data_IF_777103667480
#
_entry.id   IF_777103667480
#
_cell.length_a   1.000
_cell.length_b   1.000
_cell.length_c   1.000
_cell.angle_alpha   90.00
_cell.angle_beta   90.00
_cell.angle_gamma   90.00
#
_symmetry.space_group_name_H-M   'P 1'
#
loop_
_entity.id
_entity.type
_entity.pdbx_description
1 polymer ?
#
# COMPACT_ATOMS: atom_id res chain seq x y z
N UNK A 1 -38.32 59.12 -23.57
CA UNK A 1 -36.35 59.73 -23.55
C UNK A 1 -36.22 58.42 -22.41
N UNK A 2 -34.86 57.41 -22.85
CA UNK A 2 -34.05 57.06 -22.56
C UNK A 2 -34.59 55.84 -21.58
N UNK A 3 -34.82 54.65 -22.54
CA UNK A 3 -34.80 53.19 -21.99
C UNK A 3 -34.12 52.06 -21.02
N UNK A 4 -33.99 51.24 -20.97
CA UNK A 4 -33.22 50.19 -20.09
C UNK A 4 -32.43 50.85 -18.74
N UNK A 5 -32.18 49.99 -17.93
CA UNK A 5 -31.82 48.40 -18.16
C UNK A 5 -32.24 47.80 -16.88
N UNK A 6 -32.57 46.12 -16.67
CA UNK A 6 -32.83 45.56 -16.12
C UNK A 6 -31.51 44.36 -16.21
N UNK A 7 -30.81 44.53 -15.37
CA UNK A 7 -29.16 44.24 -14.90
C UNK A 7 -29.79 43.14 -14.05
N UNK A 8 -30.25 42.52 -14.38
CA UNK A 8 -30.53 40.50 -13.86
C UNK A 8 -28.84 40.36 -13.72
N UNK A 9 -28.11 40.03 -12.56
CA UNK A 9 -27.47 39.60 -12.59
C UNK A 9 -27.49 38.20 -12.88
N UNK A 10 -26.73 37.54 -13.49
CA UNK A 10 -27.27 36.14 -13.48
C UNK A 10 -26.77 35.12 -12.52
N UNK A 11 -27.43 34.91 -11.72
CA UNK A 11 -27.39 33.95 -11.10
C UNK A 11 -27.26 32.24 -11.46
N UNK A 12 -25.66 32.43 -12.44
CA UNK A 12 -25.31 30.74 -12.28
C UNK A 12 -24.82 30.63 -11.43
N UNK A 13 -26.08 30.05 -10.95
CA UNK A 13 -26.17 28.31 -10.00
C UNK A 13 -25.11 27.34 -11.04
N UNK A 14 -24.08 27.49 -11.43
CA UNK A 14 -23.30 26.49 -11.96
C UNK A 14 -23.76 25.42 -11.80
N UNK A 15 -23.87 24.39 -11.71
CA UNK A 15 -23.84 22.57 -12.12
C UNK A 15 -22.68 22.66 -11.76
N UNK A 16 -22.03 22.89 -10.27
CA UNK A 16 -20.90 22.34 -10.16
C UNK A 16 -20.19 20.92 -10.61
N UNK A 17 -19.82 20.83 -11.76
CA UNK A 17 -19.39 20.05 -12.35
C UNK A 17 -18.18 19.33 -11.63
N UNK A 18 -18.68 17.84 -11.18
CA UNK A 18 -17.62 17.36 -10.12
C UNK A 18 -15.89 17.44 -10.56
N UNK A 19 -15.44 18.42 -9.07
CA UNK A 19 -14.00 18.18 -9.60
C UNK A 19 -13.37 17.13 -9.56
N UNK A 20 -12.41 17.03 -10.51
CA UNK A 20 -11.84 15.72 -10.51
C UNK A 20 -10.96 15.38 -9.53
N UNK A 21 -11.11 14.60 -8.74
CA UNK A 21 -10.13 14.60 -7.39
C UNK A 21 -9.43 13.33 -7.13
N UNK A 22 -8.55 13.41 -7.47
CA UNK A 22 -7.54 12.07 -7.95
C UNK A 22 -6.68 11.59 -6.41
N UNK A 23 -6.97 10.64 -5.71
CA UNK A 23 -6.32 10.74 -4.36
C UNK A 23 -5.90 9.47 -4.46
N UNK A 24 -4.73 9.07 -4.01
CA UNK A 24 -3.40 8.28 -3.60
C UNK A 24 -3.57 8.31 -2.26
N UNK A 25 -3.46 7.35 -1.49
CA UNK A 25 -3.63 6.85 0.15
C UNK A 25 -2.57 6.02 -0.19
N UNK A 26 -1.69 6.50 1.55
CA UNK A 26 -0.60 5.47 1.38
C UNK A 26 -1.02 4.81 3.16
N UNK A 27 -0.83 3.77 3.07
CA UNK A 27 -1.53 2.87 4.67
C UNK A 27 -0.22 3.10 5.51
N UNK A 28 -0.44 3.42 6.53
CA UNK A 28 0.74 2.91 7.39
C UNK A 28 0.40 1.85 8.67
N UNK A 29 1.40 2.08 9.13
CA UNK A 29 1.06 0.29 10.71
C UNK A 29 0.00 1.52 11.39
N UNK A 30 -0.97 1.03 12.05
CA UNK A 30 -2.10 2.35 12.61
C UNK A 30 -1.18 2.49 14.20
N UNK A 31 -0.94 4.42 13.88
CA UNK A 31 -0.22 4.69 15.24
C UNK A 31 -1.38 5.46 16.37
N UNK A 32 -1.96 5.04 17.52
CA UNK A 32 -2.99 5.61 17.72
C UNK A 32 -4.41 5.51 17.14
N UNK A 33 -4.58 6.61 16.68
CA UNK A 33 -5.97 7.43 16.13
C UNK A 33 -5.40 7.10 14.64
N UNK A 34 -4.28 7.46 14.03
CA UNK A 34 -3.63 7.85 13.02
C UNK A 34 -3.57 6.38 12.23
N UNK A 35 -4.49 5.93 10.86
CA UNK A 35 -4.72 5.49 9.95
C UNK A 35 -3.13 5.06 8.67
N UNK A 36 -3.52 6.69 8.00
CA UNK A 36 -3.01 6.43 6.67
C UNK A 36 -2.74 7.80 6.20
N UNK A 37 -1.75 7.78 5.67
CA UNK A 37 -1.40 9.24 4.95
C UNK A 37 -2.36 9.00 3.33
N UNK A 38 -3.22 10.18 3.19
CA UNK A 38 -3.40 10.68 1.68
C UNK A 38 -2.72 12.18 1.26
N UNK A 39 -2.88 12.05 -0.06
CA UNK A 39 -2.34 13.03 -0.91
C UNK A 39 -3.47 13.14 -2.36
N UNK A 40 -4.30 14.45 -1.85
CA UNK A 40 -4.93 14.58 -3.13
C UNK A 40 -4.76 15.59 -4.32
N UNK A 41 -5.53 15.12 -5.08
CA UNK A 41 -4.93 15.86 -6.62
C UNK A 41 -6.10 16.72 -7.23
N UNK A 42 -6.47 17.97 -6.70
CA UNK A 42 -7.40 18.71 -7.34
C UNK A 42 -7.32 18.96 -9.22
N UNK A 43 -8.12 18.81 -9.74
CA UNK A 43 -8.48 19.22 -11.19
C UNK A 43 -6.93 18.97 -12.14
N UNK A 44 -6.70 17.46 -11.65
CA UNK A 44 -4.75 18.02 -12.07
C UNK A 44 -3.82 19.32 -11.93
N UNK A 45 -4.17 20.43 -10.90
CA UNK A 45 -3.33 21.43 -11.29
C UNK A 45 -2.80 21.83 -9.83
N UNK A 46 -3.36 20.88 -9.21
CA UNK A 46 -3.21 21.85 -6.98
C UNK A 46 -2.95 20.20 -6.96
N UNK A 47 -2.35 20.21 -6.00
CA UNK A 47 -1.87 18.93 -4.77
C UNK A 47 -1.52 18.90 -3.44
N UNK A 48 -2.43 18.37 -2.47
CA UNK A 48 -2.45 18.74 -1.30
C UNK A 48 -1.74 17.41 -0.74
N UNK A 49 -0.68 17.82 0.18
CA UNK A 49 -0.17 16.39 0.33
C UNK A 49 -0.33 16.20 1.82
N UNK A 50 0.40 15.36 2.81
CA UNK A 50 -0.45 15.25 4.34
C UNK A 50 -2.04 15.30 4.91
N UNK A 51 -2.39 14.69 4.10
CA UNK A 51 -3.88 14.74 4.72
C UNK A 51 -3.70 13.44 5.72
N UNK A 52 -4.02 13.61 6.80
CA UNK A 52 -4.13 12.61 8.07
C UNK A 52 -5.32 11.65 7.46
N UNK A 53 -5.13 10.40 7.92
CA UNK A 53 -7.29 9.23 8.16
C UNK A 53 -6.94 9.43 9.01
N UNK A 54 -7.76 9.48 10.43
CA UNK A 54 -7.78 9.04 11.61
C UNK A 54 -9.00 8.11 11.87
N UNK A 55 -9.12 7.00 12.50
CA UNK A 55 -10.29 6.45 13.46
C UNK A 55 -10.52 7.33 14.70
N UNK A 56 -12.02 8.21 14.96
CA UNK A 56 -12.86 8.21 15.70
C UNK A 56 -13.84 7.49 16.37
N UNK A 57 -14.43 7.89 17.48
CA UNK A 57 -15.33 7.37 18.21
C UNK A 57 -16.65 7.17 17.49
N UNK A 58 -16.84 7.87 16.37
CA UNK A 58 -17.78 7.74 15.50
C UNK A 58 -17.92 7.51 13.84
N UNK A 59 -16.40 7.12 13.95
CA UNK A 59 -16.16 6.44 12.60
C UNK A 59 -14.53 7.26 12.06
N UNK A 60 -14.58 7.04 10.68
CA UNK A 60 -13.31 7.34 10.19
C UNK A 60 -13.74 8.72 9.63
N UNK A 61 -12.50 10.11 10.01
CA UNK A 61 -12.45 11.31 10.17
C UNK A 61 -11.26 11.48 9.03
N UNK A 62 -11.13 12.94 8.21
CA UNK A 62 -9.90 13.12 7.75
C UNK A 62 -9.86 14.38 8.13
N UNK A 63 -8.39 14.48 8.67
CA UNK A 63 -7.20 15.60 9.62
C UNK A 63 -6.92 16.42 8.13
N UNK A 64 -6.65 17.79 8.01
CA UNK A 64 -6.26 18.25 7.05
C UNK A 64 -4.97 18.29 7.04
N UNK A 65 -3.88 18.98 6.65
CA UNK A 65 -3.12 19.03 6.46
C UNK A 65 -2.42 20.21 7.50
N UNK A 66 -1.51 20.12 8.90
CA UNK A 66 -1.16 21.34 9.28
C UNK A 66 0.00 21.42 9.67
N UNK A 67 0.55 23.06 9.40
CA UNK A 67 1.52 23.82 9.68
C UNK A 67 2.16 24.08 11.25
N UNK A 68 2.94 24.46 11.66
CA UNK A 68 3.32 24.82 13.14
C UNK A 68 4.05 25.99 12.81
N UNK A 69 3.30 27.26 13.16
CA UNK A 69 3.63 28.62 13.43
C UNK A 69 5.00 28.23 14.52
N UNK A 70 5.61 30.01 13.93
CA UNK A 70 6.92 30.15 14.94
C UNK A 70 6.71 29.87 16.50
N UNK A 71 5.08 30.48 16.94
CA UNK A 71 4.76 30.35 18.25
C UNK A 71 4.82 28.78 18.27
N UNK A 72 4.85 28.11 17.62
CA UNK A 72 4.15 26.67 18.19
C UNK A 72 2.62 26.49 18.48
N UNK A 73 1.88 27.08 17.79
CA UNK A 73 0.38 27.13 17.28
C UNK A 73 0.10 26.01 16.28
N UNK A 74 -0.42 25.39 15.93
CA UNK A 74 -0.91 24.52 14.80
C UNK A 74 -2.13 25.22 13.93
N UNK A 75 -2.05 25.46 12.64
CA UNK A 75 -3.21 25.63 11.69
C UNK A 75 -3.11 24.87 10.57
N UNK A 76 -4.41 24.84 10.32
CA UNK A 76 -4.64 23.58 8.83
C UNK A 76 -4.36 24.69 7.98
N UNK A 77 -2.97 24.39 6.81
CA UNK A 77 -2.50 24.57 5.57
C UNK A 77 -3.44 24.48 4.24
N UNK A 78 -4.79 23.68 4.32
CA UNK A 78 -5.23 24.19 3.89
C UNK A 78 -6.80 23.48 3.72
N UNK A 79 -8.14 23.92 3.77
CA UNK A 79 -9.44 23.71 4.68
C UNK A 79 -10.30 24.03 3.38
N UNK A 80 -11.59 23.32 3.26
CA UNK A 80 -12.31 23.21 2.16
C UNK A 80 -13.80 24.45 2.56
N UNK A 81 -13.79 25.47 1.89
CA UNK A 81 -14.67 26.62 2.09
C UNK A 81 -15.71 26.21 2.04
N UNK A 82 -16.55 25.35 1.38
CA UNK A 82 -17.50 24.86 1.27
C UNK A 82 -18.29 23.79 1.55
N UNK A 83 -19.28 23.53 2.67
CA UNK A 83 -19.85 21.99 2.38
C UNK A 83 -19.80 21.44 2.23
N UNK A 84 -20.62 21.06 0.31
CA UNK A 84 -20.46 20.23 -0.42
C UNK A 84 -19.18 19.80 -0.92
N UNK A 85 -17.86 20.63 -1.22
CA UNK A 85 -16.80 20.21 -1.28
C UNK A 85 -15.92 19.04 -0.24
N UNK A 86 -16.27 19.41 0.78
CA UNK A 86 -15.63 19.24 1.85
C UNK A 86 -16.40 17.88 1.94
N UNK A 87 -17.45 16.93 1.81
CA UNK A 87 -18.06 15.94 1.96
C UNK A 87 -17.70 15.13 0.43
N UNK A 88 -17.26 15.89 -0.56
CA UNK A 88 -16.97 15.19 -1.80
C UNK A 88 -15.45 15.02 -1.55
N UNK A 89 -14.31 15.69 -1.12
CA UNK A 89 -13.08 15.66 -0.15
C UNK A 89 -12.94 14.31 0.58
N UNK A 90 -14.22 14.26 1.35
CA UNK A 90 -13.99 13.14 2.32
C UNK A 90 -14.35 11.82 1.98
N UNK A 91 -15.69 11.65 0.96
CA UNK A 91 -15.85 10.33 0.31
C UNK A 91 -15.02 10.20 -0.55
N UNK A 92 -14.09 10.98 -1.49
CA UNK A 92 -13.06 10.29 -2.28
C UNK A 92 -11.94 9.88 -1.56
N UNK A 93 -12.01 10.52 -0.39
CA UNK A 93 -10.29 9.91 0.52
C UNK A 93 -10.66 8.73 0.98
N UNK A 94 -12.04 8.56 1.75
CA UNK A 94 -12.81 7.78 2.34
C UNK A 94 -12.41 6.33 1.69
N UNK A 95 -12.89 6.23 0.78
CA UNK A 95 -13.11 5.46 -0.83
C UNK A 95 -11.53 5.06 -1.05
N UNK A 96 -10.67 6.16 -1.41
CA UNK A 96 -9.16 5.65 -1.61
C UNK A 96 -8.85 5.05 -0.79
N UNK A 97 -8.96 5.02 0.48
CA UNK A 97 -8.53 4.37 1.70
C UNK A 97 -8.94 2.80 2.05
N UNK A 98 -10.27 2.61 1.26
CA UNK A 98 -10.82 1.51 1.73
C UNK A 98 -10.21 0.34 0.33
N UNK A 99 -9.91 0.98 -0.97
CA UNK A 99 -9.40 0.47 -1.58
C UNK A 99 -7.52 0.41 -1.60
N UNK A 100 -7.21 1.27 -1.09
CA UNK A 100 -5.57 0.72 -0.46
C UNK A 100 -5.56 -0.30 0.97
N UNK A 101 -6.77 -0.45 1.68
CA UNK A 101 -6.40 -1.17 2.70
C UNK A 101 -6.89 -2.66 2.06
N UNK A 102 -7.53 -2.92 0.97
CA UNK A 102 -8.01 -4.21 0.28
C UNK A 102 -6.62 -4.66 -0.61
N UNK A 103 -6.01 -3.70 -1.18
CA UNK A 103 -4.53 -3.91 -1.77
C UNK A 103 -3.78 -4.07 -1.14
N UNK A 104 -3.33 -3.99 0.59
CA UNK A 104 -2.19 -3.75 1.12
C UNK A 104 -2.88 -5.43 2.18
N UNK A 105 -4.16 -5.69 1.94
CA UNK A 105 -4.52 -7.11 2.69
C UNK A 105 -4.10 -8.13 1.73
N UNK A 106 -4.58 -7.98 0.15
CA UNK A 106 -3.61 -8.84 -0.89
C UNK A 106 -2.24 -8.72 -1.23
N UNK A 107 -1.89 -7.83 -1.17
CA UNK A 107 -0.07 -7.99 -0.89
C UNK A 107 0.43 -8.57 -0.01
N UNK A 108 -0.43 -8.81 1.61
CA UNK A 108 -0.01 -9.25 2.97
C UNK A 108 -0.04 -10.71 2.42
N UNK A 109 -1.60 -10.97 1.97
CA UNK A 109 -1.49 -12.83 1.63
C UNK A 109 -0.66 -13.14 0.77
N UNK A 110 -0.30 -12.72 -0.59
CA UNK A 110 0.72 -12.84 -1.68
C UNK A 110 2.25 -13.17 -1.06
N UNK A 111 2.30 -12.11 0.25
CA UNK A 111 3.71 -11.92 0.59
C UNK A 111 4.05 -13.27 1.41
N UNK A 112 2.83 -13.87 1.98
CA UNK A 112 2.89 -14.91 3.09
C UNK A 112 3.03 -16.03 2.61
N UNK A 113 2.54 -16.48 0.91
CA UNK A 113 2.51 -17.71 0.36
C UNK A 113 3.96 -17.56 -0.36
N UNK A 114 4.34 -16.81 -0.65
CA UNK A 114 6.03 -16.57 -1.00
C UNK A 114 6.77 -17.10 0.04
N UNK A 115 6.58 -16.86 1.35
CA UNK A 115 7.61 -17.00 2.64
C UNK A 115 7.16 -18.23 3.11
N UNK A 116 5.85 -18.98 2.87
CA UNK A 116 5.39 -20.12 2.65
C UNK A 116 6.32 -21.29 2.26
N UNK A 117 6.46 -21.15 1.09
CA UNK A 117 7.04 -22.21 0.21
C UNK A 117 8.18 -22.69 0.78
N UNK A 118 8.53 -23.72 1.51
CA UNK A 118 9.86 -24.73 2.17
C UNK A 118 11.12 -24.01 1.46
N UNK A 119 11.90 -23.87 1.83
CA UNK A 119 13.25 -23.28 0.97
C UNK A 119 13.84 -24.97 0.47
N UNK A 120 14.25 -24.63 -0.94
CA UNK A 120 14.84 -25.48 -1.56
C UNK A 120 16.13 -26.24 -0.87
N UNK A 121 16.89 -25.30 0.16
CA UNK A 121 17.91 -25.95 0.83
C UNK A 121 17.07 -27.30 1.94
N UNK A 122 15.97 -27.55 2.15
CA UNK A 122 15.41 -28.72 3.08
C UNK A 122 15.37 -29.73 1.63
N UNK A 123 15.08 -29.61 0.72
CA UNK A 123 15.41 -30.30 -0.52
C UNK A 123 16.97 -30.98 -0.84
N UNK A 124 17.62 -30.47 -0.87
CA UNK A 124 18.63 -30.83 -1.23
C UNK A 124 19.76 -31.60 -0.10
N UNK A 125 19.40 -31.43 1.25
CA UNK A 125 19.62 -32.12 2.29
C UNK A 125 19.14 -33.73 2.18
N UNK A 126 17.54 -33.76 2.06
CA UNK A 126 17.58 -35.18 1.45
C UNK A 126 17.93 -36.15 0.56
N UNK A 127 18.36 -35.18 -0.58
CA UNK A 127 18.57 -36.07 -1.84
C UNK A 127 20.16 -36.11 -1.24
N UNK A 128 20.76 -35.47 -0.61
CA UNK A 128 22.19 -36.31 -0.09
C UNK A 128 22.04 -37.51 0.89
N UNK A 129 21.26 -37.21 1.67
CA UNK A 129 21.22 -38.33 2.67
C UNK A 129 20.58 -39.80 1.71
N UNK A 130 19.86 -39.77 0.55
CA UNK A 130 19.52 -40.89 -0.20
C UNK A 130 20.38 -41.01 -1.43
N UNK A 131 21.21 -40.31 -1.46
CA UNK A 131 22.68 -41.23 -2.30
C UNK A 131 23.52 -41.73 -1.54
N UNK A 132 23.97 -41.70 -0.40
CA UNK A 132 24.56 -42.10 0.76
C UNK A 132 23.93 -43.45 1.09
N UNK A 133 22.94 -44.03 1.05
CA UNK A 133 22.07 -45.36 1.55
C UNK A 133 22.42 -46.36 0.56
N UNK A 134 22.26 -45.66 -1.02
CA UNK A 134 22.22 -46.72 -2.64
C UNK A 134 23.73 -46.74 -2.87
N UNK A 135 24.76 -46.49 -2.13
CA UNK A 135 26.17 -46.92 -2.26
C UNK A 135 26.49 -47.88 -1.41
N UNK A 136 25.57 -48.16 0.00
CA UNK A 136 25.80 -48.99 0.82
C UNK A 136 25.63 -50.64 0.44
N UNK A 137 24.96 -50.59 -1.17
CA UNK A 137 23.99 -51.83 -1.31
C UNK A 137 24.71 -52.12 -2.40
N UNK A 138 25.74 -52.47 -3.01
CA UNK A 138 26.41 -52.92 -3.77
C UNK A 138 26.68 -54.50 -3.48
N UNK A 139 26.12 -55.54 -4.13
CA UNK A 139 26.65 -56.94 -3.73
C UNK A 139 28.39 -57.11 -3.85
N UNK A 140 29.19 -57.74 -3.52
CA UNK A 140 30.34 -58.29 -3.46
C UNK A 140 30.60 -59.13 -4.69
N UNK A 141 31.76 -57.87 -5.42
CA UNK A 141 32.52 -59.21 -6.63
C UNK A 141 33.43 -59.92 -5.96
N UNK A 142 33.82 -61.23 -6.58
CA UNK A 142 34.60 -62.05 -6.05
C UNK A 142 36.09 -61.43 -6.39
N UNK A 143 36.98 -61.58 -5.18
CA UNK A 143 38.50 -62.06 -4.69
C UNK A 143 39.33 -61.88 -5.39
N UNK A 144 40.09 -60.84 -5.43
CA UNK A 144 41.29 -60.77 -6.35
C UNK A 144 42.23 -61.97 -6.11
N UNK A 145 43.02 -62.67 -6.67
CA UNK A 145 43.75 -64.00 -6.23
C UNK A 145 45.16 -63.15 -6.18
N UNK A 146 46.27 -63.38 -4.87
CA UNK A 146 47.09 -62.81 -4.57
C UNK A 146 48.40 -63.18 -5.32
N UNK A 147 49.44 -62.94 -6.07
CA UNK A 147 50.41 -62.81 -5.85
C UNK A 147 50.86 -63.97 -6.44
N UNK A 148 52.10 -63.89 -7.07
CA UNK A 148 53.67 -63.66 -6.37
C UNK A 148 54.99 -63.03 -7.98
N UNK A 149 55.27 -62.25 -7.64
CA UNK A 149 56.24 -61.52 -8.53
C UNK A 149 57.50 -62.04 -8.32
N UNK A 150 58.51 -61.79 -9.46
CA UNK A 150 60.08 -62.38 -9.26
C UNK A 150 60.87 -63.64 -9.74
N UNK A 151 61.51 -63.71 -11.01
CA UNK A 151 62.63 -63.66 -11.22
C UNK A 151 63.57 -65.37 -11.05
N UNK A 152 64.35 -65.76 -11.91
CA UNK A 152 65.33 -66.83 -12.54
C UNK A 152 64.84 -67.81 -12.93
#
# INVERSE_FOLDING_TARGET
MSDTNAGAVPETAGTAEPLKLDVTVRPITPKNNLLAFASVKIADCFVVDNIKIVAGDKGLFVNMPSAQDGKGKFHDVCFPVTADFRQQLQNAVLDGYTAAVEKVQNIGAAQREFTEKPSIKDKLREGAKASAERAAAMPKTPEAAKGKENAL
#
